data_IF_384631283187
#
_entry.id   IF_384631283187
#
_cell.length_a   1.000
_cell.length_b   1.000
_cell.length_c   1.000
_cell.angle_alpha   90.00
_cell.angle_beta   90.00
_cell.angle_gamma   90.00
#
_symmetry.space_group_name_H-M   'P 1'
#
loop_
_entity.id
_entity.type
_entity.pdbx_description
1 polymer ?
#
# COMPACT_ATOMS: atom_id res chain seq x y z
N UNK A 1 -3.10 17.78 -19.41
CA UNK A 1 -4.65 17.78 -18.74
C UNK A 1 -4.89 16.67 -18.08
N UNK A 2 -4.28 15.39 -18.31
CA UNK A 2 -4.44 14.34 -17.76
C UNK A 2 -3.65 13.88 -16.29
N UNK A 3 -2.42 14.74 -16.54
CA UNK A 3 -1.74 14.67 -15.22
C UNK A 3 -2.19 15.42 -14.20
N UNK A 4 -3.03 16.71 -14.72
CA UNK A 4 -3.50 17.55 -13.65
C UNK A 4 -4.91 17.08 -12.92
N UNK A 5 -5.71 16.21 -13.93
CA UNK A 5 -7.02 15.44 -12.90
C UNK A 5 -6.37 14.41 -12.14
N UNK A 6 -5.40 13.44 -12.36
CA UNK A 6 -4.70 12.48 -11.77
C UNK A 6 -4.28 12.96 -10.68
N UNK A 7 -3.51 14.56 -10.06
CA UNK A 7 -3.20 14.77 -9.34
C UNK A 7 -4.47 15.20 -8.38
N UNK A 8 -5.90 15.47 -8.85
CA UNK A 8 -6.93 16.18 -7.98
C UNK A 8 -7.57 14.99 -7.71
N UNK A 9 -7.72 13.93 -8.42
CA UNK A 9 -8.49 12.59 -8.04
C UNK A 9 -8.02 11.24 -7.24
N UNK A 10 -6.16 11.37 -7.70
CA UNK A 10 -5.60 10.19 -6.49
C UNK A 10 -6.13 10.53 -4.97
N UNK A 11 -6.04 9.45 -4.24
CA UNK A 11 -6.36 9.45 -2.72
C UNK A 11 -4.76 10.47 -2.23
N UNK A 12 -5.18 11.78 -1.40
CA UNK A 12 -3.95 12.13 -0.91
C UNK A 12 -3.55 12.12 0.51
N UNK A 13 -3.09 11.32 1.00
CA UNK A 13 -3.17 10.95 2.01
C UNK A 13 -1.87 9.59 3.45
N UNK A 14 -1.71 9.87 4.33
CA UNK A 14 -1.27 8.24 4.98
C UNK A 14 -2.89 7.61 5.13
N UNK A 15 -2.38 6.33 4.82
CA UNK A 15 -3.16 5.46 4.83
C UNK A 15 -2.60 5.02 6.24
N UNK A 16 -3.31 3.93 7.68
CA UNK A 16 -3.05 3.13 7.90
C UNK A 16 -3.69 1.64 8.11
N UNK A 17 -2.28 0.89 7.80
CA UNK A 17 -2.80 -0.42 7.27
C UNK A 17 -2.87 -0.96 8.87
N UNK A 18 -3.86 -1.64 9.02
CA UNK A 18 -3.79 -2.16 10.57
C UNK A 18 -3.98 -4.01 10.64
N UNK A 19 -3.24 -4.58 11.23
CA UNK A 19 -2.30 -6.27 10.95
C UNK A 19 -2.67 -6.87 12.37
N UNK A 20 -3.60 -7.67 12.32
CA UNK A 20 -4.42 -8.65 13.15
C UNK A 20 -4.96 -7.80 14.40
N UNK A 21 -5.53 -7.23 14.15
CA UNK A 21 -6.65 -6.12 15.17
C UNK A 21 -5.91 -4.96 15.79
N UNK A 22 -4.66 -4.70 15.41
CA UNK A 22 -3.93 -3.36 16.45
C UNK A 22 -2.47 -4.26 16.55
N UNK A 23 -2.37 -5.70 16.87
CA UNK A 23 -1.40 -6.11 16.80
C UNK A 23 0.27 -5.28 16.09
N UNK A 24 -0.11 -4.57 14.91
CA UNK A 24 0.82 -3.94 14.36
C UNK A 24 0.02 -3.20 13.40
N UNK A 25 0.25 -1.88 13.18
CA UNK A 25 -0.11 -0.36 12.91
C UNK A 25 0.79 0.39 11.93
N UNK A 26 0.73 0.15 10.50
CA UNK A 26 1.80 0.95 9.24
C UNK A 26 0.87 2.36 9.07
N UNK A 27 1.57 3.20 8.86
CA UNK A 27 1.50 4.41 8.51
C UNK A 27 1.99 4.72 7.15
N UNK A 28 1.34 4.54 6.04
CA UNK A 28 2.11 4.60 4.55
C UNK A 28 1.17 5.32 3.90
N UNK A 29 2.21 6.26 2.82
CA UNK A 29 1.70 6.92 1.67
C UNK A 29 0.69 5.72 0.47
N UNK A 30 -0.36 6.17 0.55
CA UNK A 30 -1.60 5.55 -0.37
C UNK A 30 -0.66 5.94 -2.14
N UNK A 31 -1.36 4.78 -3.11
CA UNK A 31 -0.50 4.59 -4.44
C UNK A 31 0.37 3.51 -4.91
N UNK A 32 0.39 2.81 -3.88
CA UNK A 32 1.05 1.59 -3.85
C UNK A 32 0.22 0.27 -4.17
N UNK A 33 0.08 -0.61 -4.17
CA UNK A 33 -0.51 -2.40 -3.62
C UNK A 33 -0.10 -2.96 -2.47
N UNK A 34 -0.72 -2.79 -1.73
CA UNK A 34 -0.93 -3.62 -0.96
C UNK A 34 0.62 -5.06 -0.86
N UNK A 35 0.83 -5.46 -1.28
CA UNK A 35 1.98 -6.24 -1.10
C UNK A 35 3.04 -5.62 -0.88
N UNK A 36 3.27 -4.81 -2.45
CA UNK A 36 4.52 -4.03 -2.50
C UNK A 36 4.90 -3.37 -0.69
N UNK A 37 4.12 -2.44 -0.59
CA UNK A 37 3.86 -1.53 0.67
C UNK A 37 4.16 -2.44 1.60
N UNK A 38 3.45 -3.67 2.20
CA UNK A 38 3.94 -4.71 3.02
C UNK A 38 5.32 -5.06 2.98
N UNK A 39 5.57 -5.55 1.66
CA UNK A 39 7.80 -5.74 1.34
C UNK A 39 7.87 -4.58 1.75
N UNK A 40 7.82 -3.41 1.36
CA UNK A 40 8.59 -2.30 1.76
C UNK A 40 9.04 -1.79 3.11
N UNK A 41 7.96 -2.17 4.19
CA UNK A 41 7.47 -2.12 5.34
C UNK A 41 8.54 -3.63 5.70
N UNK A 42 9.14 -4.59 5.34
CA UNK A 42 9.45 -5.55 6.00
C UNK A 42 8.56 -7.18 6.43
N UNK A 43 7.48 -6.60 6.02
CA UNK A 43 6.38 -7.89 5.64
C UNK A 43 6.36 -8.58 4.69
N UNK A 44 7.15 -9.73 4.50
CA UNK A 44 6.82 -10.47 3.39
C UNK A 44 6.06 -11.70 4.03
N UNK A 45 5.03 -11.41 2.79
CA UNK A 45 4.15 -12.31 2.81
C UNK A 45 4.44 -13.63 1.69
N UNK A 46 4.74 -15.30 2.04
CA UNK A 46 4.81 -16.13 1.61
C UNK A 46 3.79 -16.37 0.32
N UNK A 47 4.22 -15.75 -0.61
CA UNK A 47 3.65 -15.43 -2.03
C UNK A 47 3.89 -16.36 -3.10
N UNK A 48 2.38 -17.34 -3.25
CA UNK A 48 2.99 -18.70 -3.82
C UNK A 48 3.50 -18.43 -6.01
N UNK A 49 2.60 -17.06 -6.22
CA UNK A 49 1.78 -16.43 -7.07
C UNK A 49 2.78 -15.43 -7.87
N UNK A 50 4.52 -15.92 -7.29
CA UNK A 50 5.40 -15.09 -7.96
C UNK A 50 5.23 -13.48 -7.90
N UNK A 51 4.61 -12.84 -6.89
CA UNK A 51 4.62 -10.89 -7.28
C UNK A 51 3.81 -10.24 -7.67
N UNK A 52 2.18 -11.59 -8.47
CA UNK A 52 1.74 -11.03 -9.53
C UNK A 52 0.31 -9.61 -9.08
N UNK A 53 0.56 -9.96 -7.04
CA UNK A 53 -0.59 -8.59 -6.73
C UNK A 53 0.05 -7.14 -6.58
N UNK A 54 1.40 -6.68 -7.39
CA UNK A 54 2.20 -5.60 -7.22
C UNK A 54 1.32 -4.81 -8.27
#
# INVERSE_FOLDING_TARGET
MLLFVKAKISPKGKLVIDINDGERTLEVDGGGTLLSTLGSSGIFLPSACGGGGT
#
